data_IF_949561225286
#
_entry.id   IF_949561225286
#
_cell.length_a   1.000
_cell.length_b   1.000
_cell.length_c   1.000
_cell.angle_alpha   90.00
_cell.angle_beta   90.00
_cell.angle_gamma   90.00
#
_symmetry.space_group_name_H-M   'P 1'
#
loop_
_entity.id
_entity.type
_entity.pdbx_description
1 polymer ?
#
# COMPACT_ATOMS: atom_id res chain seq x y z
N UNK A 1 3.30 -15.87 -41.27
CA UNK A 1 3.86 -15.13 -40.37
C UNK A 1 4.08 -15.03 -39.07
N UNK A 2 5.10 -15.99 -38.38
CA UNK A 2 5.14 -16.02 -36.97
C UNK A 2 4.75 -14.40 -36.59
N UNK A 3 3.80 -14.21 -35.37
CA UNK A 3 4.45 -13.50 -34.60
C UNK A 3 5.47 -13.70 -33.65
N UNK A 4 6.51 -13.39 -33.43
CA UNK A 4 7.38 -13.42 -32.52
C UNK A 4 7.01 -12.84 -31.44
N UNK A 5 6.53 -13.61 -30.04
CA UNK A 5 6.18 -13.51 -28.97
C UNK A 5 7.97 -13.42 -28.38
N UNK A 6 8.38 -12.23 -28.36
CA UNK A 6 9.64 -11.74 -28.06
C UNK A 6 9.29 -12.05 -26.40
N UNK A 7 9.85 -13.21 -25.68
CA UNK A 7 8.98 -13.68 -24.37
C UNK A 7 10.75 -13.32 -23.74
N UNK A 8 10.45 -11.90 -22.81
CA UNK A 8 11.57 -11.22 -22.29
C UNK A 8 10.94 -11.20 -20.89
N UNK A 9 12.03 -12.16 -20.30
CA UNK A 9 12.18 -12.70 -19.00
C UNK A 9 12.13 -11.57 -17.94
N UNK A 10 12.35 -10.35 -17.90
CA UNK A 10 12.24 -9.39 -17.36
C UNK A 10 10.46 -8.46 -17.33
N UNK A 11 10.20 -8.54 -18.17
CA UNK A 11 8.56 -8.02 -18.19
C UNK A 11 7.81 -8.42 -18.90
N UNK A 12 6.32 -7.94 -18.55
CA UNK A 12 4.95 -8.69 -19.50
C UNK A 12 4.68 -7.80 -20.59
N UNK A 13 3.61 -8.07 -21.29
CA UNK A 13 3.51 -6.82 -22.63
C UNK A 13 2.00 -7.30 -22.07
N UNK A 14 1.13 -6.13 -21.88
CA UNK A 14 -0.48 -6.69 -22.00
C UNK A 14 -0.45 -5.27 -22.95
N UNK A 15 -1.82 -5.80 -24.30
CA UNK A 15 -2.10 -4.50 -24.92
C UNK A 15 -3.66 -4.11 -24.30
N UNK A 16 -4.21 -3.08 -24.58
CA UNK A 16 -5.40 -2.77 -24.71
C UNK A 16 -6.91 -3.62 -23.90
N UNK A 17 -6.68 -4.26 -24.96
CA UNK A 17 -7.70 -5.60 -25.77
C UNK A 17 -7.76 -6.63 -24.29
N UNK A 18 -6.02 -6.73 -23.82
CA UNK A 18 -6.60 -7.50 -23.07
C UNK A 18 -6.49 -7.16 -21.49
N UNK A 19 -6.84 -5.57 -21.16
CA UNK A 19 -7.06 -5.48 -20.15
C UNK A 19 -8.52 -5.63 -19.88
N UNK A 20 -9.02 -6.13 -18.23
CA UNK A 20 -10.44 -6.61 -18.04
C UNK A 20 -10.97 -5.56 -18.13
N UNK A 21 -12.71 -5.82 -18.39
CA UNK A 21 -13.42 -4.55 -18.73
C UNK A 21 -14.29 -4.36 -17.38
N UNK A 22 -14.22 -5.79 -16.81
CA UNK A 22 -15.72 -5.79 -15.94
C UNK A 22 -14.91 -6.18 -13.99
N UNK A 23 -13.67 -5.76 -14.23
CA UNK A 23 -12.79 -5.94 -13.01
C UNK A 23 -13.46 -4.25 -11.90
N UNK A 24 -14.04 -5.06 -11.02
CA UNK A 24 -14.15 -3.95 -9.36
C UNK A 24 -12.74 -3.03 -9.16
N UNK A 25 -12.26 -2.06 -8.97
CA UNK A 25 -11.35 -1.36 -8.86
C UNK A 25 -11.29 -0.87 -8.04
N UNK A 26 -10.21 0.14 -6.82
CA UNK A 26 -10.22 1.03 -5.82
C UNK A 26 -10.86 2.37 -6.47
N UNK A 27 -11.98 2.98 -5.73
CA UNK A 27 -12.43 4.11 -6.81
C UNK A 27 -11.10 5.60 -6.60
N UNK A 28 -10.70 5.68 -5.08
CA UNK A 28 -9.52 6.34 -5.13
C UNK A 28 -8.40 6.25 -6.28
N UNK A 29 -7.98 4.99 -6.44
CA UNK A 29 -6.94 4.79 -7.31
C UNK A 29 -7.33 5.40 -8.82
N UNK A 30 -8.70 5.11 -9.55
CA UNK A 30 -9.34 5.28 -10.36
C UNK A 30 -9.61 6.71 -10.92
N UNK A 31 -9.73 7.56 -9.49
CA UNK A 31 -10.10 8.71 -9.54
C UNK A 31 -8.60 9.71 -9.84
N UNK A 32 -7.45 9.15 -9.42
CA UNK A 32 -6.39 9.33 -9.69
C UNK A 32 -5.62 9.14 -10.97
N UNK A 33 -6.66 8.07 -11.52
CA UNK A 33 -6.06 7.48 -13.14
C UNK A 33 -6.96 9.04 -13.66
N UNK A 34 -8.34 8.75 -13.41
CA UNK A 34 -8.66 9.76 -14.16
C UNK A 34 -8.60 11.47 -14.19
N UNK A 35 -7.56 11.74 -13.18
CA UNK A 35 -7.05 13.09 -12.96
C UNK A 35 -5.62 13.18 -14.19
N UNK A 36 -5.07 12.25 -14.00
CA UNK A 36 -3.95 11.85 -14.82
C UNK A 36 -3.65 12.00 -16.11
N UNK A 37 -5.46 10.97 -16.45
CA UNK A 37 -5.56 11.36 -18.18
C UNK A 37 -5.84 12.71 -18.30
N UNK A 38 -6.46 13.67 -17.88
CA UNK A 38 -6.80 14.69 -18.31
C UNK A 38 -5.15 15.33 -18.68
N UNK A 39 -3.97 14.82 -17.87
CA UNK A 39 -2.66 16.26 -18.31
C UNK A 39 -2.63 15.07 -19.36
N UNK A 40 -2.65 13.67 -19.70
CA UNK A 40 -1.77 13.11 -21.19
C UNK A 40 -2.90 13.83 -21.79
N UNK A 41 -4.34 13.60 -21.85
CA UNK A 41 -5.04 14.14 -22.97
C UNK A 41 -4.69 15.83 -23.56
N UNK A 42 -4.13 16.89 -22.72
CA UNK A 42 -3.24 18.44 -22.74
C UNK A 42 -2.40 18.36 -23.00
N UNK A 43 -1.17 16.97 -23.51
CA UNK A 43 0.09 17.07 -23.52
C UNK A 43 0.72 17.75 -24.10
N UNK A 44 0.21 18.52 -25.53
CA UNK A 44 0.64 19.25 -26.13
C UNK A 44 0.78 20.71 -25.53
N UNK A 45 -0.49 21.11 -24.78
CA UNK A 45 -0.80 22.48 -24.60
C UNK A 45 0.45 22.66 -23.14
N UNK A 46 0.31 21.62 -22.37
CA UNK A 46 1.44 21.43 -21.09
C UNK A 46 2.88 21.53 -21.22
N UNK A 47 3.29 20.61 -22.66
CA UNK A 47 4.58 20.99 -23.03
C UNK A 47 4.64 22.20 -23.74
N UNK A 48 3.94 22.73 -24.29
CA UNK A 48 4.25 24.36 -24.43
C UNK A 48 4.39 25.32 -23.54
N UNK A 49 3.62 25.44 -22.49
CA UNK A 49 3.26 25.97 -21.06
C UNK A 49 4.65 25.88 -20.36
N UNK A 50 5.04 24.52 -20.42
CA UNK A 50 6.01 24.27 -19.65
C UNK A 50 7.53 24.20 -19.54
N UNK A 51 7.90 24.27 -20.92
CA UNK A 51 8.80 24.53 -21.52
C UNK A 51 9.15 25.89 -21.98
N UNK A 52 8.50 26.93 -21.87
CA UNK A 52 8.39 28.39 -21.65
C UNK A 52 8.71 28.71 -20.31
N UNK A 53 8.41 27.88 -19.40
CA UNK A 53 9.06 27.94 -17.90
C UNK A 53 10.26 27.23 -17.63
N UNK A 54 10.90 26.66 -18.64
CA UNK A 54 11.97 25.69 -17.85
C UNK A 54 12.01 24.42 -17.67
N UNK A 55 10.77 24.01 -18.01
CA UNK A 55 10.05 23.00 -17.38
C UNK A 55 9.64 21.92 -18.28
N UNK A 56 9.84 20.53 -17.51
CA UNK A 56 9.62 19.18 -18.91
C UNK A 56 8.67 19.11 -17.90
N UNK A 57 7.67 17.65 -18.59
CA UNK A 57 6.61 17.30 -18.19
C UNK A 57 7.04 15.21 -18.73
N UNK A 58 7.57 15.02 -17.85
CA UNK A 58 8.23 13.45 -18.01
C UNK A 58 6.92 12.46 -18.04
N UNK A 59 5.90 12.62 -17.73
CA UNK A 59 5.30 11.96 -17.70
C UNK A 59 5.27 10.49 -16.55
N UNK A 60 6.11 11.03 -15.35
CA UNK A 60 6.11 9.98 -14.26
C UNK A 60 4.99 9.98 -12.75
N UNK A 61 4.66 9.29 -12.83
CA UNK A 61 3.59 8.94 -11.16
C UNK A 61 4.55 7.82 -10.37
N UNK A 62 4.12 8.76 -9.51
CA UNK A 62 4.18 7.76 -7.95
C UNK A 62 3.53 7.34 -7.77
N UNK A 63 2.63 6.16 -6.97
CA UNK A 63 1.92 5.91 -6.03
C UNK A 63 2.24 5.10 -4.62
N UNK A 64 1.57 5.78 -3.90
CA UNK A 64 2.16 5.47 -2.11
C UNK A 64 0.66 5.13 -1.74
N UNK A 65 0.31 3.67 -0.71
CA UNK A 65 -0.38 3.57 -0.41
C UNK A 65 -0.10 1.97 0.40
N UNK A 66 -1.20 2.05 1.47
CA UNK A 66 -1.34 0.62 2.33
C UNK A 66 -1.41 -0.46 1.52
N UNK A 67 -0.76 -1.26 1.99
CA UNK A 67 -0.95 -3.28 1.58
C UNK A 67 -1.86 -3.50 0.85
N UNK A 68 -2.41 -4.13 0.51
CA UNK A 68 -3.77 -4.16 -0.51
C UNK A 68 -4.59 -3.58 -1.13
N UNK A 69 -3.84 -2.00 -1.90
CA UNK A 69 -3.94 -1.22 -2.21
C UNK A 69 -4.08 -1.78 -3.73
N UNK A 70 -5.25 -1.49 -4.64
CA UNK A 70 -4.88 -1.98 -6.00
C UNK A 70 -4.42 -1.01 -7.05
N UNK A 71 -3.24 -0.83 -6.71
CA UNK A 71 -2.37 -0.01 -7.80
C UNK A 71 -2.47 -0.64 -9.46
N UNK A 72 -2.56 -1.61 -9.20
CA UNK A 72 -2.83 -1.66 -10.64
C UNK A 72 -4.42 -1.58 -11.67
N UNK A 73 -5.33 -0.85 -11.09
CA UNK A 73 -6.44 -0.48 -11.57
C UNK A 73 -5.64 1.29 -12.44
N UNK A 74 -5.02 1.34 -11.62
CA UNK A 74 -4.15 2.79 -12.59
C UNK A 74 -3.82 2.68 -13.72
N UNK A 75 -3.16 1.93 -14.36
CA UNK A 75 -2.40 1.61 -15.71
C UNK A 75 -3.53 0.86 -16.29
N UNK A 76 -4.05 0.12 -15.96
CA UNK A 76 -5.51 -0.64 -16.35
C UNK A 76 -6.16 0.50 -16.83
N UNK A 77 -6.59 1.34 -16.42
CA UNK A 77 -8.03 2.41 -16.48
C UNK A 77 -7.21 3.51 -17.51
N UNK A 78 -6.02 3.50 -17.71
CA UNK A 78 -5.53 4.55 -18.79
C UNK A 78 -5.12 3.85 -20.07
N UNK A 79 -4.78 2.06 -19.73
CA UNK A 79 -4.88 1.45 -21.04
C UNK A 79 -6.38 0.93 -21.62
N UNK A 80 -7.36 1.51 -20.87
CA UNK A 80 -8.68 1.31 -21.76
C UNK A 80 -9.22 2.60 -22.31
N UNK A 81 -8.48 3.67 -21.58
CA UNK A 81 -9.33 5.02 -22.28
C UNK A 81 -7.95 5.42 -23.39
N UNK A 82 -7.19 4.80 -23.47
CA UNK A 82 -6.17 5.93 -24.60
C UNK A 82 -5.54 4.18 -24.92
N UNK A 83 -5.21 4.08 -26.20
CA UNK A 83 -4.71 3.17 -26.71
C UNK A 83 -3.44 2.88 -26.55
N UNK A 84 -2.88 2.66 -25.06
CA UNK A 84 -1.73 2.18 -24.60
C UNK A 84 -1.52 1.38 -24.30
N UNK A 85 0.09 0.25 -24.64
CA UNK A 85 0.02 -0.75 -24.10
C UNK A 85 0.77 -0.65 -22.60
N UNK A 86 0.69 -1.52 -21.97
CA UNK A 86 1.10 -1.60 -20.16
C UNK A 86 2.35 -2.71 -20.29
N UNK A 87 3.71 -2.22 -20.48
CA UNK A 87 4.71 -2.70 -19.96
C UNK A 87 5.11 -2.83 -18.53
N UNK A 88 4.85 -4.42 -17.87
CA UNK A 88 4.90 -4.40 -16.63
C UNK A 88 6.58 -5.35 -15.98
N UNK A 89 7.14 -4.89 -15.17
CA UNK A 89 8.56 -5.43 -14.36
C UNK A 89 7.79 -6.68 -13.74
N UNK A 90 8.53 -7.90 -14.46
CA UNK A 90 8.35 -9.22 -13.46
C UNK A 90 9.50 -9.02 -12.01
N UNK A 91 9.07 -9.11 -11.07
CA UNK A 91 9.98 -9.07 -9.85
C UNK A 91 10.79 -10.36 -9.90
N UNK A 92 10.86 -11.58 -10.75
CA UNK A 92 11.07 -12.71 -11.13
C UNK A 92 12.20 -12.97 -11.94
N UNK A 93 12.21 -11.89 -12.54
CA UNK A 93 12.94 -11.68 -13.59
C UNK A 93 14.01 -10.40 -13.48
N UNK A 94 13.89 -9.57 -12.21
CA UNK A 94 14.31 -8.46 -12.12
C UNK A 94 15.53 -9.16 -11.12
N UNK A 95 15.00 -9.86 -9.85
CA UNK A 95 15.58 -10.59 -8.60
C UNK A 95 16.54 -12.15 -9.13
N UNK A 96 16.83 -12.36 -10.48
CA UNK A 96 17.42 -13.74 -10.95
C UNK A 96 18.60 -13.58 -10.78
N UNK A 97 19.23 -14.77 -9.81
CA UNK A 97 20.61 -14.20 -9.20
C UNK A 97 21.55 -14.37 -10.42
N UNK A 98 21.43 -14.84 -11.78
CA UNK A 98 21.78 -15.54 -12.52
C UNK A 98 21.53 -14.25 -13.95
N UNK A 99 21.14 -13.12 -13.39
CA UNK A 99 21.15 -11.77 -14.18
C UNK A 99 21.50 -10.91 -13.40
N UNK A 100 22.34 -9.83 -13.71
CA UNK A 100 22.87 -8.81 -12.83
C UNK A 100 21.20 -7.86 -13.05
N UNK A 101 20.84 -7.77 -12.12
CA UNK A 101 19.37 -6.74 -11.98
C UNK A 101 19.64 -5.30 -12.48
N UNK A 102 20.88 -4.90 -12.34
CA UNK A 102 20.89 -3.47 -13.31
C UNK A 102 20.62 -3.79 -14.84
N UNK A 103 20.84 -4.61 -15.34
CA UNK A 103 21.52 -4.95 -16.67
C UNK A 103 19.28 -5.48 -17.16
N UNK A 104 18.69 -6.16 -15.82
CA UNK A 104 17.76 -6.34 -16.64
C UNK A 104 16.60 -4.91 -16.21
N UNK A 105 16.72 -4.44 -15.47
CA UNK A 105 16.13 -2.73 -15.24
C UNK A 105 16.37 -2.21 -16.76
N UNK A 106 17.64 -1.91 -17.14
CA UNK A 106 17.73 -1.26 -18.51
C UNK A 106 17.12 -1.82 -19.63
N UNK A 107 16.99 -3.62 -19.54
CA UNK A 107 16.61 -4.11 -20.87
C UNK A 107 14.94 -3.88 -20.59
N UNK A 108 14.10 -4.24 -19.45
CA UNK A 108 12.64 -3.24 -19.30
C UNK A 108 12.44 -1.87 -19.86
N UNK A 109 13.07 -1.25 -19.53
CA UNK A 109 12.85 0.23 -20.13
C UNK A 109 13.28 0.50 -21.65
N UNK A 110 14.27 -0.50 -22.14
CA UNK A 110 14.58 -0.37 -23.82
C UNK A 110 13.35 -0.93 -24.34
N UNK A 111 12.67 -2.09 -23.30
CA UNK A 111 11.39 -2.62 -23.87
C UNK A 111 10.16 -1.83 -24.39
N UNK A 112 9.85 -0.98 -23.42
CA UNK A 112 8.72 -0.25 -22.81
C UNK A 112 9.15 1.42 -24.18
N UNK A 113 10.63 1.02 -24.40
CA UNK A 113 10.44 2.35 -25.36
C UNK A 113 10.29 1.75 -26.76
N UNK A 114 10.51 0.75 -27.06
CA UNK A 114 10.53 -0.17 -28.60
C UNK A 114 9.00 -0.29 -28.86
N UNK A 115 8.05 -0.54 -27.68
CA UNK A 115 7.00 -0.23 -27.34
C UNK A 115 5.88 0.37 -27.34
N UNK A 116 6.27 1.88 -27.45
CA UNK A 116 5.90 3.02 -27.47
C UNK A 116 4.75 3.03 -28.21
N UNK A 117 3.81 3.89 -28.09
CA UNK A 117 3.56 4.97 -26.58
C UNK A 117 3.37 3.69 -25.87
N UNK A 118 3.61 3.44 -24.85
CA UNK A 118 3.71 2.78 -23.59
C UNK A 118 3.63 3.01 -22.03
N UNK A 119 2.84 2.46 -21.10
CA UNK A 119 2.79 2.85 -19.52
C UNK A 119 3.92 1.93 -19.61
N UNK A 120 5.04 2.06 -18.72
CA UNK A 120 6.12 1.25 -17.43
C UNK A 120 5.54 1.28 -16.42
N UNK A 121 4.42 -0.01 -16.01
CA UNK A 121 4.44 0.16 -14.41
C UNK A 121 5.54 -0.80 -13.69
N UNK A 122 5.95 -0.55 -12.54
CA UNK A 122 6.39 -0.68 -11.84
C UNK A 122 5.82 -0.86 -10.25
N UNK A 123 5.70 -2.09 -10.38
CA UNK A 123 4.84 -2.34 -8.84
C UNK A 123 5.90 -2.54 -7.96
N UNK A 124 5.92 -2.99 -6.50
CA UNK A 124 6.56 -2.76 -5.19
C UNK A 124 8.04 -2.02 -5.47
N UNK A 125 8.11 -1.54 -5.79
CA UNK A 125 9.01 -0.41 -6.07
C UNK A 125 10.45 -0.87 -5.23
N UNK A 126 9.61 -1.16 -3.89
CA UNK A 126 10.86 -1.18 -2.40
C UNK A 126 11.60 -2.42 -2.78
N UNK A 127 10.84 -3.45 -3.52
CA UNK A 127 11.33 -4.79 -3.66
C UNK A 127 13.02 -4.55 -4.71
N UNK A 128 12.42 -3.91 -6.04
CA UNK A 128 12.83 -3.79 -7.23
C UNK A 128 13.94 -2.89 -6.74
N UNK A 129 13.70 -1.62 -6.33
CA UNK A 129 15.03 -0.92 -6.00
C UNK A 129 14.66 -0.51 -4.74
N UNK A 130 15.63 -1.36 -3.82
CA UNK A 130 15.47 -1.34 -2.34
C UNK A 130 16.38 -0.15 -2.21
N UNK A 131 16.40 0.83 -0.72
CA UNK A 131 16.86 1.97 -0.69
C UNK A 131 18.63 0.91 -0.19
N UNK A 132 19.27 2.32 -0.74
CA UNK A 132 21.39 2.41 -0.85
C UNK A 132 21.51 1.17 -2.20
N UNK A 133 20.46 1.06 -2.61
CA UNK A 133 21.04 -0.41 -3.61
C UNK A 133 21.76 -0.05 -5.21
N UNK A 134 22.38 -0.47 -6.01
CA UNK A 134 22.46 -0.42 -7.49
C UNK A 134 21.50 0.43 -7.91
N UNK A 135 20.46 -0.93 -7.96
CA UNK A 135 19.89 -0.77 -9.02
C UNK A 135 18.59 0.37 -8.26
N UNK A 136 18.70 0.79 -7.20
CA UNK A 136 18.36 2.17 -6.92
C UNK A 136 18.50 3.56 -7.86
N UNK A 137 19.63 3.36 -8.30
CA UNK A 137 20.85 4.47 -8.60
C UNK A 137 20.16 4.46 -10.36
N UNK A 138 20.61 2.70 -10.76
CA UNK A 138 20.07 2.66 -12.34
C UNK A 138 18.12 2.93 -12.47
N UNK A 139 17.46 2.35 -11.65
CA UNK A 139 15.96 2.70 -11.94
C UNK A 139 16.01 4.58 -11.98
N UNK A 140 17.04 5.25 -10.98
CA UNK A 140 16.35 6.50 -10.86
C UNK A 140 17.20 7.48 -12.15
N UNK A 141 18.43 6.94 -12.72
CA UNK A 141 18.38 7.29 -13.82
C UNK A 141 17.72 6.95 -15.69
N UNK A 142 17.23 5.82 -14.88
CA UNK A 142 16.28 5.58 -16.32
C UNK A 142 15.13 6.15 -15.79
N UNK A 143 14.58 5.93 -15.45
CA UNK A 143 13.50 7.14 -15.03
C UNK A 143 13.60 8.79 -15.34
N UNK A 144 15.05 8.51 -15.04
CA UNK A 144 14.99 10.72 -15.12
C UNK A 144 15.40 10.44 -17.27
N UNK A 145 15.70 9.83 -17.06
CA UNK A 145 16.34 9.70 -19.09
C UNK A 145 14.64 9.42 -19.72
N UNK A 146 13.88 8.52 -18.95
CA UNK A 146 12.89 8.29 -19.96
C UNK A 146 11.84 9.55 -19.65
N UNK A 147 11.33 10.36 -21.12
CA UNK A 147 9.60 11.23 -20.87
C UNK A 147 8.86 10.81 -21.54
N UNK A 148 7.64 10.97 -21.41
CA UNK A 148 6.46 11.00 -22.13
C UNK A 148 6.57 11.91 -23.59
N UNK A 149 7.50 13.23 -23.58
CA UNK A 149 7.61 13.90 -24.51
C UNK A 149 8.58 13.00 -25.62
N UNK A 150 9.72 12.83 -25.09
CA UNK A 150 10.61 12.09 -26.13
C UNK A 150 10.58 10.56 -26.55
N UNK A 151 10.56 9.94 -25.65
CA UNK A 151 9.79 8.17 -26.15
C UNK A 151 8.61 7.92 -26.00
N UNK A 152 7.78 8.54 -25.69
CA UNK A 152 5.99 8.41 -25.60
C UNK A 152 5.82 7.00 -24.45
N UNK A 153 6.38 7.36 -23.30
CA UNK A 153 6.94 6.43 -22.71
C UNK A 153 6.02 7.18 -21.10
N UNK A 154 5.12 6.64 -20.23
CA UNK A 154 4.39 7.12 -19.04
C UNK A 154 5.46 6.11 -18.32
N UNK A 155 6.02 6.34 -17.01
CA UNK A 155 6.02 5.34 -16.04
C UNK A 155 6.05 5.61 -14.38
N UNK A 156 5.07 4.92 -13.99
CA UNK A 156 3.76 4.40 -13.16
C UNK A 156 5.05 3.49 -12.06
N UNK A 157 5.03 4.22 -11.02
CA UNK A 157 5.87 2.84 -9.55
C UNK A 157 4.44 3.32 -8.85
N UNK A 158 4.75 2.36 -7.87
CA UNK A 158 3.77 1.79 -7.03
C UNK A 158 4.77 1.43 -5.30
N UNK A 159 4.39 1.74 -4.36
CA UNK A 159 4.96 1.24 -3.19
C UNK A 159 4.29 1.27 -2.22
N UNK A 160 4.17 0.18 -1.17
CA UNK A 160 3.83 0.18 0.06
C UNK A 160 4.64 0.34 1.01
N UNK A 161 5.91 0.61 0.50
CA UNK A 161 6.70 0.52 2.14
C UNK A 161 7.84 2.00 1.10
N UNK A 162 7.73 3.44 1.35
CA UNK A 162 7.92 4.28 1.07
C UNK A 162 9.27 4.69 1.43
N UNK A 163 9.35 4.08 3.21
CA UNK A 163 10.16 4.34 3.93
C UNK A 163 11.73 3.39 3.76
N UNK A 164 11.52 2.24 3.01
CA UNK A 164 12.57 1.36 2.48
C UNK A 164 13.13 1.96 0.60
N UNK A 165 12.52 3.24 0.15
CA UNK A 165 12.97 3.48 -1.07
C UNK A 165 13.76 4.50 -0.75
N UNK A 166 14.92 5.13 -1.78
CA UNK A 166 15.68 6.43 -1.40
C UNK A 166 14.78 7.50 -1.85
N UNK A 167 15.08 8.15 -1.30
CA UNK A 167 14.47 9.49 -1.16
C UNK A 167 14.29 10.24 -2.44
N UNK A 168 15.47 10.08 -2.86
CA UNK A 168 15.98 10.78 -4.64
C UNK A 168 15.58 10.29 -5.22
N UNK A 169 15.14 9.15 -5.12
CA UNK A 169 14.47 8.35 -6.36
C UNK A 169 12.51 8.65 -6.19
N UNK A 170 12.32 8.61 -4.65
CA UNK A 170 10.65 9.06 -4.65
C UNK A 170 10.78 10.70 -5.28
N UNK A 171 11.75 11.61 -4.94
CA UNK A 171 11.68 12.60 -5.85
C UNK A 171 11.19 13.11 -7.14
N UNK A 172 11.74 11.93 -8.11
CA UNK A 172 11.69 12.49 -9.57
C UNK A 172 10.32 12.08 -10.05
N UNK A 173 9.27 11.92 -9.28
CA UNK A 173 8.43 12.01 -10.08
C UNK A 173 7.38 12.90 -10.47
N UNK A 174 6.97 13.74 -11.51
CA UNK A 174 6.10 14.65 -11.71
C UNK A 174 4.66 14.77 -10.69
N UNK A 175 4.19 13.39 -10.84
CA UNK A 175 3.16 13.59 -9.79
C UNK A 175 3.59 12.61 -8.60
N UNK A 176 2.75 12.58 -8.00
CA UNK A 176 2.61 11.38 -5.96
C UNK A 176 0.79 11.57 -5.81
N UNK A 177 0.40 10.17 -5.82
CA UNK A 177 -0.54 10.11 -5.25
C UNK A 177 -0.73 9.02 -4.48
N UNK A 178 -1.16 9.78 -3.10
CA UNK A 178 -1.00 9.13 -1.68
C UNK A 178 -2.44 8.12 -1.91
N UNK A 179 -2.86 7.33 -1.89
CA UNK A 179 -4.14 6.29 -1.67
C UNK A 179 -4.38 6.16 -0.59
N UNK A 180 -5.28 7.02 -0.13
CA UNK A 180 -5.85 5.69 1.65
C UNK A 180 -6.39 4.28 0.92
N UNK A 181 -6.29 4.06 2.88
CA UNK A 181 -6.93 2.61 2.70
C UNK A 181 -8.70 2.96 1.99
N UNK A 182 -9.01 1.57 1.50
CA UNK A 182 -10.31 1.30 1.39
C UNK A 182 -11.37 1.52 2.08
N UNK A 183 -11.95 2.53 1.26
CA UNK A 183 -13.51 3.03 2.16
C UNK A 183 -14.48 1.96 2.33
N UNK A 184 -15.34 2.21 2.87
CA UNK A 184 -16.57 1.34 3.29
C UNK A 184 -17.31 1.17 1.75
N UNK A 185 -17.55 2.18 0.82
CA UNK A 185 -17.94 2.06 -0.87
C UNK A 185 -17.33 0.88 -1.34
N UNK A 186 -15.67 1.51 -1.19
CA UNK A 186 -14.88 0.37 -2.23
C UNK A 186 -15.20 -1.02 -1.59
N UNK A 187 -15.90 -1.28 -0.25
CA UNK A 187 -15.64 -2.95 0.00
C UNK A 187 -16.95 -2.77 0.07
N UNK A 188 -18.49 -2.19 -0.20
CA UNK A 188 -19.55 -2.83 -0.87
C UNK A 188 -19.74 -3.22 -2.32
N UNK A 189 -18.77 -2.00 -2.79
CA UNK A 189 -18.57 -2.44 -4.41
C UNK A 189 -17.75 -3.56 -4.80
N UNK A 190 -17.18 -4.31 -3.90
CA UNK A 190 -16.49 -5.58 -4.36
C UNK A 190 -17.08 -6.49 -3.64
N UNK A 191 -17.80 -6.54 -2.71
CA UNK A 191 -18.72 -7.29 -2.24
C UNK A 191 -19.86 -7.61 -2.84
N UNK A 192 -20.48 -6.30 -3.47
CA UNK A 192 -21.84 -6.37 -4.35
C UNK A 192 -21.67 -7.22 -5.70
N UNK A 193 -20.66 -6.95 -6.14
CA UNK A 193 -19.78 -7.50 -7.62
C UNK A 193 -19.59 -8.57 -7.57
N UNK A 194 -18.59 -9.55 -6.54
CA UNK A 194 -18.55 -10.50 -6.63
C UNK A 194 -19.79 -11.58 -5.98
N UNK A 195 -20.77 -11.01 -5.06
CA UNK A 195 -22.03 -11.23 -4.36
C UNK A 195 -23.14 -10.92 -5.42
N UNK A 196 -23.06 -11.21 -6.18
CA UNK A 196 -24.45 -10.32 -6.83
C UNK A 196 -25.65 -11.21 -6.61
N UNK A 197 -24.85 -12.36 -6.70
CA UNK A 197 -26.39 -13.43 -6.80
C UNK A 197 -26.99 -14.07 -5.70
N UNK A 198 -26.56 -13.12 -4.46
CA UNK A 198 -26.16 -13.96 -2.90
C UNK A 198 -27.58 -12.77 -1.75
N UNK A 199 -28.76 -12.85 -2.37
CA UNK A 199 -29.39 -12.23 -1.22
C UNK A 199 -29.67 -12.55 -0.18
N UNK A 200 -29.04 -13.56 0.33
CA UNK A 200 -28.89 -13.72 1.57
C UNK A 200 -27.94 -13.16 2.42
N UNK A 201 -26.83 -12.66 2.18
CA UNK A 201 -25.98 -12.42 2.86
C UNK A 201 -26.07 -10.41 2.55
N UNK A 202 -26.07 -10.11 3.96
CA UNK A 202 -25.77 -8.52 3.82
C UNK A 202 -24.51 -8.01 3.84
N UNK A 203 -24.21 -7.51 2.63
CA UNK A 203 -23.21 -6.86 2.29
C UNK A 203 -22.48 -5.90 2.80
N UNK A 204 -23.42 -4.90 3.53
CA UNK A 204 -23.19 -3.56 4.35
C UNK A 204 -22.92 -4.54 5.66
N UNK A 205 -23.35 -5.30 6.51
CA UNK A 205 -22.36 -5.93 7.06
C UNK A 205 -21.32 -6.50 7.14
N UNK A 206 -21.09 -7.10 5.96
CA UNK A 206 -19.69 -7.77 5.76
C UNK A 206 -18.83 -6.76 5.45
N UNK A 207 -19.15 -5.51 4.87
CA UNK A 207 -18.04 -4.62 4.53
C UNK A 207 -18.19 -3.67 6.11
N UNK A 208 -18.60 -3.47 7.14
CA UNK A 208 -18.63 -3.08 8.22
C UNK A 208 -17.64 -3.83 8.96
N UNK A 209 -18.08 -5.21 8.87
CA UNK A 209 -16.76 -6.26 9.82
C UNK A 209 -15.22 -6.08 9.30
N UNK A 210 -14.91 -6.02 7.80
CA UNK A 210 -14.11 -5.31 7.02
C UNK A 210 -13.62 -4.48 7.71
N UNK A 211 -13.79 -3.55 8.24
CA UNK A 211 -13.28 -1.77 8.28
C UNK A 211 -11.67 -2.10 8.36
N UNK A 212 -10.73 -1.86 7.69
CA UNK A 212 -9.50 -1.67 8.20
C UNK A 212 -8.41 -2.26 6.96
N UNK A 213 -9.62 -3.17 5.99
CA UNK A 213 -8.57 -4.56 5.38
C UNK A 213 -7.91 -3.77 4.02
N UNK A 214 -7.60 -4.36 3.41
CA UNK A 214 -7.07 -3.66 1.91
C UNK A 214 -7.90 -4.52 1.13
N UNK A 215 -7.87 -3.29 0.44
CA UNK A 215 -9.08 -4.01 -1.42
C UNK A 215 -8.70 -5.12 -1.50
N UNK A 216 -7.05 -6.00 -1.80
CA UNK A 216 -7.15 -6.86 -2.25
C UNK A 216 -7.10 -7.95 -1.24
N UNK A 217 -7.65 -7.93 0.03
CA UNK A 217 -8.18 -8.40 1.14
C UNK A 217 -9.34 -8.55 0.93
N UNK A 218 -10.35 -7.66 0.89
CA UNK A 218 -11.96 -7.48 0.76
C UNK A 218 -12.47 -8.74 -0.27
N UNK A 219 -11.43 -8.42 -1.64
CA UNK A 219 -11.85 -8.94 -2.97
C UNK A 219 -11.39 -10.47 -2.50
N UNK A 220 -10.61 -10.71 -1.60
CA UNK A 220 -10.30 -12.61 -1.61
C UNK A 220 -11.27 -13.06 -1.11
N UNK A 221 -11.66 -11.95 0.49
CA UNK A 221 -12.71 -12.57 1.43
C UNK A 221 -14.29 -13.27 0.33
N UNK A 222 -14.52 -11.81 -0.68
CA UNK A 222 -15.69 -12.05 -1.21
C UNK A 222 -15.72 -13.40 -2.82
N UNK A 223 -14.06 -13.70 -3.15
CA UNK A 223 -14.09 -14.84 -3.82
C UNK A 223 -14.01 -16.02 -3.16
N UNK A 224 -13.71 -16.17 -0.99
CA UNK A 224 -13.63 -17.54 -0.94
C UNK A 224 -15.58 -17.66 -0.54
N UNK A 225 -16.14 -16.42 -0.03
CA UNK A 225 -17.47 -16.59 0.23
C UNK A 225 -18.11 -17.72 -1.24
N UNK A 226 -17.69 -16.95 -2.25
CA UNK A 226 -18.57 -17.32 -3.13
C UNK A 226 -18.18 -18.80 -3.79
N UNK A 227 -16.76 -19.16 -3.28
CA UNK A 227 -16.37 -20.74 -3.74
C UNK A 227 -17.31 -21.94 -2.74
N UNK A 228 -16.89 -20.97 -1.76
CA UNK A 228 -17.49 -21.50 -0.27
C UNK A 228 -19.11 -22.25 -0.60
N UNK A 229 -19.82 -21.39 -1.24
CA UNK A 229 -21.40 -21.56 -2.03
C UNK A 229 -21.16 -22.84 -2.75
N UNK A 230 -20.42 -21.82 -4.11
CA UNK A 230 -20.56 -23.20 -4.88
C UNK A 230 -19.79 -24.59 -4.87
N UNK A 231 -18.93 -24.90 -3.47
CA UNK A 231 -18.96 -26.15 -3.47
C UNK A 231 -20.35 -26.48 -2.25
N UNK A 232 -20.67 -25.98 -1.63
CA UNK A 232 -21.94 -26.56 -1.13
C UNK A 232 -22.87 -26.83 -1.03
N UNK A 233 -23.35 -25.65 -2.48
CA UNK A 233 -24.73 -26.32 -2.87
C UNK A 233 -25.86 -25.31 -2.45
N UNK A 234 -26.10 -24.25 -1.43
CA UNK A 234 -26.72 -23.69 -0.91
C UNK A 234 -27.02 -22.60 -0.47
N UNK A 235 -27.50 -21.99 0.39
CA UNK A 235 -27.39 -20.86 1.16
C UNK A 235 -26.55 -21.02 2.58
N UNK A 236 -25.76 -20.44 2.66
CA UNK A 236 -24.45 -20.35 3.58
C UNK A 236 -24.89 -19.39 5.38
N UNK A 237 -24.52 -20.65 6.10
CA UNK A 237 -25.33 -20.11 7.62
C UNK A 237 -24.22 -19.18 7.80
N UNK A 238 -24.87 -18.43 8.70
CA UNK A 238 -24.23 -17.16 9.23
C UNK A 238 -22.81 -17.16 10.04
N UNK A 239 -22.90 -18.21 10.68
CA UNK A 239 -21.73 -18.62 11.44
C UNK A 239 -20.25 -18.96 10.38
N UNK A 240 -20.98 -19.93 9.11
CA UNK A 240 -19.82 -19.98 8.38
C UNK A 240 -19.46 -18.69 7.52
N UNK A 241 -20.46 -17.96 7.26
CA UNK A 241 -19.78 -16.84 7.14
C UNK A 241 -18.70 -15.78 8.16
N UNK A 242 -19.19 -15.61 9.32
CA UNK A 242 -18.10 -15.16 10.42
C UNK A 242 -17.06 -16.07 9.96
N UNK A 243 -16.81 -16.95 10.23
CA UNK A 243 -15.90 -18.33 9.95
C UNK A 243 -14.60 -17.85 9.37
N UNK A 244 -15.37 -17.80 7.98
CA UNK A 244 -14.54 -17.35 6.97
C UNK A 244 -13.81 -15.61 6.91
N UNK A 245 -14.92 -14.88 7.55
CA UNK A 245 -14.21 -13.28 7.52
C UNK A 245 -12.71 -13.65 8.67
N UNK A 246 -13.59 -14.46 9.73
CA UNK A 246 -12.12 -14.41 10.84
C UNK A 246 -10.73 -15.06 10.33
N UNK A 247 -11.07 -16.25 9.38
CA UNK A 247 -9.85 -16.95 8.76
C UNK A 247 -9.00 -16.03 8.17
N UNK A 248 -9.82 -15.10 6.99
CA UNK A 248 -9.50 -14.45 5.96
C UNK A 248 -8.80 -13.11 6.59
N UNK A 249 -9.54 -12.89 7.86
CA UNK A 249 -8.84 -11.55 8.70
C UNK A 249 -7.41 -11.83 9.18
N UNK A 250 -7.02 -13.36 9.25
CA UNK A 250 -5.56 -13.37 9.91
C UNK A 250 -5.06 -12.83 8.63
N UNK A 251 -5.13 -13.32 7.60
CA UNK A 251 -4.33 -13.35 5.91
C UNK A 251 -4.38 -11.97 5.45
N UNK A 252 -5.57 -11.14 5.94
CA UNK A 252 -5.31 -10.22 5.41
C UNK A 252 -4.73 -8.71 6.53
N UNK A 253 -4.20 -9.34 7.47
CA UNK A 253 -3.55 -8.52 8.59
C UNK A 253 -1.99 -9.17 8.81
N UNK A 254 -1.59 -10.08 7.96
CA UNK A 254 -0.57 -10.59 8.30
C UNK A 254 0.27 -10.90 9.57
N UNK A 255 0.74 -10.17 9.64
CA UNK A 255 1.37 -9.84 11.38
C UNK A 255 0.12 -9.44 12.85
N UNK A 256 -1.14 -9.49 11.74
CA UNK A 256 -2.01 -9.87 13.31
C UNK A 256 -2.19 -10.96 14.30
N UNK A 257 -1.59 -11.92 14.13
CA UNK A 257 -1.47 -13.13 15.43
C UNK A 257 -0.91 -11.90 16.61
N UNK A 258 -0.43 -10.63 16.51
CA UNK A 258 -0.28 -9.75 17.62
C UNK A 258 -1.20 -8.89 17.74
N UNK A 259 -2.07 -8.09 16.71
CA UNK A 259 -3.23 -7.51 17.05
C UNK A 259 -4.18 -8.32 17.89
N UNK A 260 -4.62 -9.62 17.26
CA UNK A 260 -5.63 -10.39 17.91
C UNK A 260 -4.84 -10.95 19.01
N UNK A 261 -3.53 -11.41 19.48
CA UNK A 261 -2.77 -11.39 21.05
C UNK A 261 -3.37 -10.33 21.69
N UNK A 262 -3.72 -9.18 21.50
CA UNK A 262 -3.43 -7.90 22.70
C UNK A 262 -4.71 -7.81 22.62
N UNK A 263 -6.11 -7.84 21.34
CA UNK A 263 -7.32 -7.46 21.60
C UNK A 263 -8.14 -9.05 22.22
N UNK A 264 -7.74 -10.09 21.97
CA UNK A 264 -8.30 -11.54 22.56
C UNK A 264 -7.95 -11.42 23.79
N UNK A 265 -6.82 -10.84 24.53
CA UNK A 265 -6.62 -10.96 25.98
C UNK A 265 -7.35 -10.08 26.52
N UNK A 266 -7.04 -8.56 25.91
CA UNK A 266 -8.19 -7.47 26.87
C UNK A 266 -9.71 -8.20 26.68
N UNK A 267 -10.17 -9.26 25.84
CA UNK A 267 -10.98 -9.71 26.55
C UNK A 267 -11.34 -11.08 28.03
N UNK A 268 -10.25 -11.03 28.08
CA UNK A 268 -10.13 -12.02 29.38
C UNK A 268 -9.39 -13.05 29.48
N UNK A 269 -8.36 -13.35 29.30
CA UNK A 269 -7.98 -14.84 30.02
C UNK A 269 -6.41 -14.81 29.30
N UNK A 270 -5.48 -14.72 30.34
CA UNK A 270 -3.71 -15.02 30.32
C UNK A 270 -2.78 -14.03 29.47
N UNK A 271 -1.69 -13.36 30.15
CA UNK A 271 -1.03 -12.61 29.53
C UNK A 271 0.04 -13.13 28.51
N UNK A 272 -0.17 -12.01 27.42
CA UNK A 272 0.56 -12.54 26.24
C UNK A 272 2.08 -12.59 26.95
N UNK A 273 3.07 -13.76 26.08
CA UNK A 273 4.17 -13.50 26.28
C UNK A 273 4.94 -12.16 26.30
N UNK A 274 5.53 -11.67 26.55
CA UNK A 274 6.07 -10.01 26.47
C UNK A 274 7.35 -10.39 26.08
N UNK A 275 7.66 -11.51 25.82
CA UNK A 275 8.76 -11.47 24.94
C UNK A 275 8.95 -11.64 23.92
N UNK A 276 7.81 -11.78 23.34
CA UNK A 276 7.26 -11.86 21.80
C UNK A 276 7.13 -10.42 21.11
N UNK A 277 6.71 -9.59 22.22
CA UNK A 277 6.43 -8.40 21.85
C UNK A 277 7.72 -7.23 21.50
N UNK A 278 8.79 -7.70 22.42
CA UNK A 278 9.79 -7.38 22.40
C UNK A 278 10.87 -7.48 21.58
N UNK A 279 10.74 -8.98 20.94
CA UNK A 279 11.01 -9.16 19.51
C UNK A 279 10.76 -8.48 18.41
N UNK A 280 9.65 -8.00 18.45
CA UNK A 280 8.52 -7.03 17.33
C UNK A 280 9.48 -5.64 17.11
N UNK A 281 9.58 -5.29 18.72
CA UNK A 281 9.49 -3.33 18.58
C UNK A 281 11.14 -3.74 19.60
N UNK A 282 12.24 -3.79 18.65
CA UNK A 282 13.72 -3.59 19.63
C UNK A 282 13.69 -2.61 20.14
N UNK A 283 14.23 -2.36 21.30
CA UNK A 283 14.28 -1.71 21.81
C UNK A 283 15.09 -0.32 21.11
N UNK A 284 15.97 0.19 20.63
CA UNK A 284 16.10 1.33 19.56
C UNK A 284 15.38 2.04 18.71
N UNK A 285 13.85 1.22 18.37
CA UNK A 285 13.07 1.35 18.29
C UNK A 285 12.03 2.71 19.15
N UNK A 286 11.92 1.72 20.04
CA UNK A 286 10.78 2.24 21.31
C UNK A 286 10.75 3.86 21.36
N UNK A 287 11.56 4.22 21.30
CA UNK A 287 11.97 5.81 21.42
C UNK A 287 11.30 6.54 20.30
N UNK A 288 11.46 6.19 19.05
CA UNK A 288 10.54 6.55 18.03
C UNK A 288 9.26 6.35 17.70
N UNK A 289 8.75 5.38 18.31
CA UNK A 289 7.23 5.31 18.57
C UNK A 289 6.76 6.05 19.77
N UNK A 290 7.36 6.00 20.78
CA UNK A 290 7.09 6.94 21.87
C UNK A 290 6.39 8.12 21.17
N UNK A 291 7.80 8.46 20.50
CA UNK A 291 7.66 10.13 19.90
C UNK A 291 6.75 10.48 19.12
N UNK A 292 6.43 9.28 17.98
CA UNK A 292 5.30 9.27 17.30
C UNK A 292 3.28 9.30 18.00
N UNK A 293 3.75 8.72 19.37
CA UNK A 293 2.59 8.55 19.94
C UNK A 293 2.53 9.91 20.72
N UNK A 294 3.08 10.54 21.53
CA UNK A 294 2.91 11.40 21.96
C UNK A 294 2.81 12.77 20.86
N UNK A 295 3.25 12.44 19.54
CA UNK A 295 3.10 13.93 18.42
C UNK A 295 1.86 13.55 18.01
N UNK A 296 1.00 12.30 17.86
CA UNK A 296 -0.12 12.12 17.62
C UNK A 296 -1.36 13.00 19.22
N UNK A 297 -1.07 12.02 20.35
CA UNK A 297 -1.87 12.47 21.32
C UNK A 297 -1.18 12.36 22.82
N UNK A 298 -0.56 13.44 22.97
CA UNK A 298 0.19 13.17 24.66
C UNK A 298 -0.58 13.31 25.48
N UNK A 299 -1.58 13.58 25.90
CA UNK A 299 -2.64 13.69 27.06
C UNK A 299 -3.13 12.13 27.25
N UNK A 300 -3.46 11.79 26.13
CA UNK A 300 -3.94 10.25 26.24
C UNK A 300 -2.65 9.25 26.38
N UNK A 301 -1.60 9.28 25.61
CA UNK A 301 -0.34 8.38 25.60
C UNK A 301 -0.15 8.26 27.14
N UNK A 302 -0.11 9.82 27.83
CA UNK A 302 0.31 9.55 29.42
C UNK A 302 -1.01 8.91 30.12
N UNK A 303 -2.32 8.98 29.86
CA UNK A 303 -3.18 8.47 30.48
C UNK A 303 -3.75 7.01 30.33
N UNK A 304 -3.05 6.66 28.94
CA UNK A 304 -3.11 4.96 29.18
C UNK A 304 -1.66 4.74 29.90
N UNK A 305 -0.54 4.72 29.89
CA UNK A 305 0.22 4.33 30.46
C UNK A 305 0.30 4.63 31.97
N UNK A 306 -0.23 5.49 32.46
CA UNK A 306 -0.81 5.50 33.81
C UNK A 306 -1.57 4.51 33.70
N UNK A 307 -2.82 4.59 33.23
CA UNK A 307 -3.39 3.16 33.40
C UNK A 307 -3.11 2.14 33.76
N UNK A 308 -1.94 1.63 32.43
CA UNK A 308 -1.29 0.30 32.47
C UNK A 308 -0.31 0.33 33.70
N UNK A 309 0.46 1.50 34.08
CA UNK A 309 1.16 1.23 35.75
C UNK A 309 0.85 0.85 36.57
N UNK A 310 -0.21 1.55 36.98
CA UNK A 310 -1.47 1.14 38.12
C UNK A 310 -1.95 0.00 38.22
N UNK A 311 -2.20 -0.68 36.80
CA UNK A 311 -2.88 -1.99 36.70
C UNK A 311 -4.15 -1.72 36.44
N UNK A 312 -4.73 -0.90 36.49
CA UNK A 312 -6.46 -0.41 36.59
C UNK A 312 -6.97 -1.09 35.20
N UNK A 313 -8.29 -1.57 35.44
CA UNK A 313 -8.84 -1.94 33.75
C UNK A 313 -8.98 -1.01 33.30
N UNK A 314 -8.63 -1.29 31.73
CA UNK A 314 -8.61 -0.88 30.50
C UNK A 314 -10.15 -0.30 29.88
N UNK A 315 -10.78 0.74 29.75
CA UNK A 315 -11.74 1.18 29.25
C UNK A 315 -11.90 0.63 27.61
N UNK A 316 -12.96 0.73 26.79
CA UNK A 316 -12.77 0.33 25.40
C UNK A 316 -12.21 1.42 24.85
N UNK A 317 -12.11 3.15 25.35
CA UNK A 317 -11.25 4.09 24.60
C UNK A 317 -9.90 3.38 24.85
N UNK A 318 -9.11 2.69 26.42
CA UNK A 318 -7.78 2.33 26.27
C UNK A 318 -7.24 1.83 25.24
N UNK A 319 -8.04 0.36 25.10
CA UNK A 319 -8.19 -0.79 24.34
C UNK A 319 -7.53 -0.49 22.52
N UNK A 320 -8.84 0.70 21.97
CA UNK A 320 -8.24 1.28 20.57
C UNK A 320 -7.54 2.01 20.88
N UNK A 321 -6.61 2.96 21.81
CA UNK A 321 -5.37 3.65 21.62
C UNK A 321 -4.34 2.61 21.98
N UNK A 322 -4.42 1.56 22.52
CA UNK A 322 -3.46 0.17 22.98
C UNK A 322 -3.36 -0.19 21.14
N UNK A 323 -4.44 -0.24 20.96
CA UNK A 323 -4.47 -0.77 19.41
C UNK A 323 -3.69 -0.19 18.00
N UNK A 324 -3.94 0.81 18.51
CA UNK A 324 -3.20 1.58 17.42
C UNK A 324 -1.41 1.62 17.83
N UNK A 325 -1.17 1.72 19.46
CA UNK A 325 0.03 1.71 19.78
C UNK A 325 0.34 0.69 20.78
N UNK A 326 0.33 -0.09 20.24
CA UNK A 326 0.67 -1.85 21.12
C UNK A 326 2.06 -1.78 21.86
N UNK A 327 3.25 -0.99 20.92
CA UNK A 327 4.43 -1.00 22.26
C UNK A 327 4.67 -0.74 23.27
N UNK A 328 3.32 0.48 23.60
CA UNK A 328 3.21 1.17 25.13
C UNK A 328 3.42 -0.15 26.33
N UNK A 329 2.63 -1.21 25.42
CA UNK A 329 2.80 -2.65 26.38
C UNK A 329 4.04 -3.27 27.00
N UNK A 330 5.53 -2.85 25.99
CA UNK A 330 7.06 -3.46 26.57
C UNK A 330 7.39 -2.63 27.48
N UNK A 331 8.37 -3.57 28.27
CA UNK A 331 8.88 -2.35 29.25
C UNK A 331 8.35 -2.68 30.87
N UNK A 332 9.28 -2.33 31.51
CA UNK A 332 8.80 -2.13 33.57
C UNK A 332 7.56 -0.62 33.00
N UNK A 333 7.21 -0.49 34.28
CA UNK A 333 6.05 1.18 34.43
C UNK A 333 7.58 1.89 34.51
N UNK A 334 8.30 1.93 35.09
CA UNK A 334 9.87 2.72 35.09
C UNK A 334 9.89 3.06 33.53
N UNK A 335 10.40 2.00 32.77
CA UNK A 335 11.02 2.03 31.65
C UNK A 335 9.48 2.96 30.47
N UNK A 336 8.34 2.75 30.69
CA UNK A 336 7.85 3.39 29.96
C UNK A 336 7.12 4.98 30.26
N UNK A 337 7.49 5.30 31.68
CA UNK A 337 7.73 6.41 31.87
C UNK A 337 8.84 7.29 31.45
N UNK A 338 10.06 6.75 31.78
CA UNK A 338 10.61 6.82 31.14
C UNK A 338 10.96 7.73 29.77
N UNK A 339 10.19 6.51 28.80
CA UNK A 339 10.35 7.00 27.24
C UNK A 339 9.52 8.10 27.02
N UNK A 340 8.18 7.72 27.56
CA UNK A 340 7.08 9.13 27.54
C UNK A 340 7.76 10.19 27.82
N UNK A 341 8.93 10.53 28.68
CA UNK A 341 9.26 11.71 29.37
C UNK A 341 10.51 12.42 28.32
N UNK A 342 10.83 11.52 27.64
CA UNK A 342 11.86 11.95 26.34
C UNK A 342 11.06 11.95 25.62
N UNK A 343 10.30 11.33 25.02
CA UNK A 343 9.47 11.55 24.05
C UNK A 343 8.81 13.31 24.06
N UNK A 344 8.07 13.86 25.07
CA UNK A 344 7.65 14.58 25.07
C UNK A 344 8.39 15.74 25.22
N UNK A 345 10.01 15.48 25.86
CA UNK A 345 11.19 16.55 25.60
C UNK A 345 11.42 16.66 24.06
N UNK A 346 11.43 15.67 23.25
CA UNK A 346 11.84 15.25 22.26
C UNK A 346 10.70 16.56 21.36
N UNK A 347 9.26 16.24 21.38
CA UNK A 347 8.03 16.58 20.96
C UNK A 347 7.97 18.18 20.93
N UNK A 348 8.69 18.73 22.23
CA UNK A 348 8.33 20.32 22.93
C UNK A 348 9.53 20.91 21.98
N UNK A 349 10.94 20.26 21.87
CA UNK A 349 11.84 20.95 20.98
C UNK A 349 11.62 21.25 19.28
N UNK A 350 11.13 19.87 18.82
CA UNK A 350 10.59 19.68 17.39
C UNK A 350 9.59 21.32 17.32
N UNK A 351 8.61 21.20 17.92
CA UNK A 351 7.75 22.29 17.97
C UNK A 351 8.47 23.93 18.30
N UNK A 352 9.21 23.77 18.78
CA UNK A 352 9.54 24.84 19.20
C UNK A 352 10.60 25.70 17.87
N UNK A 353 11.29 24.08 17.66
CA UNK A 353 12.20 24.10 15.92
C UNK A 353 11.56 25.11 14.64
N UNK A 354 10.15 24.26 14.74
CA UNK A 354 8.93 24.67 13.47
C UNK A 354 8.14 25.44 13.84
N UNK A 355 7.92 26.32 15.32
CA UNK A 355 7.14 27.77 15.12
C UNK A 355 7.81 28.59 15.60
N UNK A 356 9.54 29.07 14.68
CA UNK A 356 10.25 29.74 14.50
C UNK A 356 10.46 30.18 13.01
N UNK A 357 9.36 29.51 12.30
CA UNK A 357 9.59 29.57 10.64
C UNK A 357 7.96 30.52 10.75
#
# INVERSE_FOLDING_TARGET
MGEDKEFVETVTLTTPEQVPTERVSQYSVVNYAMEFLQLIRRHDVLKVKMTERGLEFGGRVLLIGPPGTDFGAFPHFLAREVPIKIVRFKLEGVLDENKRSKDALREGFEFARRNSPALLYIEKMEAIAPKDSVQSIVLQDEIRNTTWSGEEVITIAATTRPEQVDRELLSIYDRTYIVEGTSIDDRIRVLEQVLKDREDLDVSVIAELTEGWGFSDVNHLAMSLYMQEAAEGGEMPREKVEELIEQSRVAAFGDTKFFDAVVRKTRGTRQPELSKLSEEYPDEFLDQLYLMAVGEDYTETQRVIEVLNEGLPLSAKDREFLGRHPFLLIGSAEDRLTRLLRAKKSSDRLHRIMGRQ
#
